data_IF_800574011351
#
_entry.id   IF_800574011351
#
_cell.length_a   1.000
_cell.length_b   1.000
_cell.length_c   1.000
_cell.angle_alpha   90.00
_cell.angle_beta   90.00
_cell.angle_gamma   90.00
#
_symmetry.space_group_name_H-M   'P 1'
#
loop_
_entity.id
_entity.type
_entity.pdbx_description
1 polymer ?
#
# COMPACT_ATOMS: atom_id res chain seq x y z
N UNK A 1 -17.67 14.55 -6.31
CA UNK A 1 -16.54 13.48 -6.75
C UNK A 1 -17.22 12.24 -5.71
N UNK A 2 -17.98 11.41 -5.95
CA UNK A 2 -17.98 10.08 -5.42
C UNK A 2 -16.68 9.37 -5.45
N UNK A 3 -16.64 8.54 -4.43
CA UNK A 3 -15.62 7.65 -3.78
C UNK A 3 -15.88 6.45 -5.08
N UNK A 4 -14.81 6.01 -5.64
CA UNK A 4 -15.01 4.32 -6.41
C UNK A 4 -13.38 4.14 -6.39
N UNK A 5 -13.06 3.05 -6.86
CA UNK A 5 -11.95 1.90 -6.90
C UNK A 5 -11.08 2.73 -7.44
N UNK A 6 -11.29 3.45 -8.62
CA UNK A 6 -10.54 4.30 -9.76
C UNK A 6 -9.75 5.28 -8.99
N UNK A 7 -10.89 6.09 -8.04
CA UNK A 7 -10.44 7.46 -7.31
C UNK A 7 -9.72 7.23 -5.88
N UNK A 8 -9.42 5.65 -5.79
CA UNK A 8 -8.79 5.20 -4.33
C UNK A 8 -7.83 4.83 -4.21
N UNK A 9 -6.81 5.55 -3.72
CA UNK A 9 -5.46 5.00 -3.68
C UNK A 9 -5.15 4.22 -1.62
N UNK A 10 -4.20 3.32 -1.83
CA UNK A 10 -3.96 2.59 -0.67
C UNK A 10 -2.86 3.08 -0.03
N UNK A 11 -2.27 3.30 1.29
CA UNK A 11 -1.24 3.31 1.66
C UNK A 11 -0.65 2.11 2.96
N UNK A 12 -0.03 1.27 2.82
CA UNK A 12 0.53 0.65 3.45
C UNK A 12 2.15 0.89 3.71
N UNK A 13 2.52 1.03 5.22
CA UNK A 13 3.78 1.25 5.45
C UNK A 13 3.66 -0.12 5.96
N UNK A 14 5.48 -0.77 5.49
CA UNK A 14 5.72 -1.87 6.08
C UNK A 14 7.39 -1.76 6.75
N UNK A 15 7.98 -2.67 7.92
CA UNK A 15 8.94 -2.66 8.40
C UNK A 15 8.81 -4.43 8.40
N UNK A 16 10.13 -5.01 7.98
CA UNK A 16 9.96 -6.25 8.08
C UNK A 16 8.85 -7.72 8.05
N UNK A 17 8.07 -6.87 6.85
CA UNK A 17 6.39 -7.53 7.03
C UNK A 17 6.59 -8.12 5.34
N UNK A 18 7.69 -8.84 4.89
CA UNK A 18 7.27 -9.75 3.71
C UNK A 18 6.51 -11.23 4.08
N UNK A 19 6.63 -11.40 5.33
CA UNK A 19 5.51 -12.43 5.42
C UNK A 19 4.23 -12.25 4.94
N UNK A 20 4.03 -10.94 5.50
CA UNK A 20 2.83 -10.69 5.18
C UNK A 20 1.74 -9.61 4.45
N UNK A 21 2.63 -8.97 3.76
CA UNK A 21 2.20 -7.91 2.40
C UNK A 21 1.88 -8.05 1.64
N UNK A 22 2.17 -9.59 0.92
CA UNK A 22 1.63 -10.04 0.09
C UNK A 22 0.26 -10.47 -0.03
N UNK A 23 -0.21 -11.39 0.89
CA UNK A 23 -1.65 -11.34 1.74
C UNK A 23 -2.49 -9.98 1.43
N UNK A 24 -1.89 -9.45 2.29
CA UNK A 24 -2.52 -8.38 2.04
C UNK A 24 -3.02 -7.49 0.79
N UNK A 25 -1.89 -7.54 0.13
CA UNK A 25 -1.92 -6.88 -1.37
C UNK A 25 -2.98 -7.57 -2.33
N UNK A 26 -3.02 -8.69 -2.00
CA UNK A 26 -3.81 -9.88 -2.50
C UNK A 26 -5.04 -9.79 -2.68
N UNK A 27 -5.36 -9.85 -1.76
CA UNK A 27 -6.38 -8.83 -0.97
C UNK A 27 -7.40 -7.88 -1.72
N UNK A 28 -6.47 -6.72 -2.03
CA UNK A 28 -6.88 -5.46 -2.15
C UNK A 28 -7.54 -5.62 -3.60
N UNK A 29 -6.81 -6.49 -4.46
CA UNK A 29 -6.81 -6.58 -6.03
C UNK A 29 -6.08 -6.08 -6.49
N UNK A 30 -5.75 -6.18 -8.07
CA UNK A 30 -5.33 -5.35 -9.14
C UNK A 30 -5.73 -4.18 -9.50
N UNK A 31 -6.55 -3.78 -9.56
CA UNK A 31 -7.75 -2.36 -9.92
C UNK A 31 -7.46 -0.95 -9.06
N UNK A 32 -7.14 -1.21 -7.60
CA UNK A 32 -6.50 -0.34 -6.79
C UNK A 32 -5.09 0.38 -7.18
N UNK A 33 -4.88 1.79 -6.95
CA UNK A 33 -3.55 1.92 -6.50
C UNK A 33 -3.01 1.91 -5.65
N UNK A 34 -1.93 1.30 -4.84
CA UNK A 34 -0.94 0.86 -3.74
C UNK A 34 0.38 1.69 -3.49
N UNK A 35 0.27 2.09 -2.91
CA UNK A 35 1.70 2.88 -1.89
C UNK A 35 2.08 1.80 -1.37
N UNK A 36 3.41 1.69 -1.30
CA UNK A 36 4.14 0.77 -0.20
C UNK A 36 5.25 1.72 0.55
N UNK A 37 5.04 2.25 1.91
CA UNK A 37 6.04 2.75 2.02
C UNK A 37 7.37 1.37 2.97
N UNK A 38 8.02 1.19 2.29
CA UNK A 38 8.84 0.36 3.05
C UNK A 38 9.90 0.98 4.27
N UNK A 39 9.60 1.27 5.16
CA UNK A 39 11.15 1.70 6.43
C UNK A 39 12.19 1.58 6.33
N UNK A 40 12.56 1.08 5.72
CA UNK A 40 13.70 0.58 5.25
C UNK A 40 14.89 0.93 4.21
N UNK A 41 15.95 0.17 3.58
CA UNK A 41 16.82 0.38 2.16
C UNK A 41 16.74 -0.88 1.37
N UNK A 42 15.52 -1.43 1.99
CA UNK A 42 15.59 -2.78 1.51
C UNK A 42 15.16 -2.98 -0.05
N UNK A 43 16.19 -2.77 -1.11
CA UNK A 43 15.99 -2.71 -2.80
C UNK A 43 15.61 -4.17 -2.79
N UNK A 44 15.67 -5.17 -2.83
CA UNK A 44 14.83 -6.73 -3.30
C UNK A 44 13.64 -6.64 -2.55
N UNK A 45 13.09 -6.14 -1.81
CA UNK A 45 11.57 -5.71 -1.59
C UNK A 45 10.98 -4.98 -2.17
N UNK A 46 11.78 -3.75 -2.32
CA UNK A 46 10.66 -2.85 -3.48
C UNK A 46 10.85 -3.89 -4.94
N UNK A 47 12.10 -3.82 -5.58
CA UNK A 47 12.04 -4.84 -6.68
C UNK A 47 10.62 -5.90 -6.91
N UNK A 48 11.27 -6.95 -6.18
CA UNK A 48 10.15 -7.82 -5.92
C UNK A 48 8.41 -7.24 -5.96
N UNK A 49 8.16 -6.44 -5.04
CA UNK A 49 6.79 -6.07 -4.74
C UNK A 49 6.79 -5.47 -6.53
N UNK A 50 7.03 -4.29 -7.08
CA UNK A 50 7.19 -3.93 -8.00
C UNK A 50 6.77 -4.49 -9.44
N UNK A 51 7.61 -5.76 -9.07
CA UNK A 51 7.84 -7.14 -10.41
C UNK A 51 6.50 -7.90 -10.28
N UNK A 52 5.66 -7.98 -9.26
CA UNK A 52 4.57 -8.92 -8.92
C UNK A 52 3.43 -8.12 -9.13
N UNK A 53 3.52 -6.83 -9.13
CA UNK A 53 1.88 -6.11 -8.89
C UNK A 53 2.42 -4.81 -9.21
N UNK A 54 1.40 -5.12 -10.64
CA UNK A 54 0.95 -4.08 -11.48
C UNK A 54 0.89 -2.17 -11.06
N UNK A 55 0.15 -2.52 -10.26
CA UNK A 55 -0.59 -1.48 -9.30
C UNK A 55 -0.01 -1.26 -8.04
N UNK A 56 1.09 -1.44 -8.07
CA UNK A 56 1.69 -1.34 -6.90
C UNK A 56 3.05 -0.05 -7.20
N UNK A 57 3.26 0.65 -6.18
CA UNK A 57 4.88 1.67 -6.23
C UNK A 57 5.02 1.32 -4.62
N UNK A 58 6.42 1.21 -4.54
CA UNK A 58 7.23 1.02 -2.97
C UNK A 58 8.19 1.89 -3.29
N UNK A 59 8.27 2.91 -1.89
CA UNK A 59 8.25 3.86 -1.56
C UNK A 59 9.76 3.48 -0.47
N UNK A 60 11.39 3.38 -0.59
CA UNK A 60 11.97 3.13 0.49
C UNK A 60 12.39 4.58 0.98
N UNK A 61 12.03 4.49 2.46
CA UNK A 61 12.45 5.76 3.52
C UNK A 61 14.03 5.72 3.91
N UNK A 62 14.39 4.37 3.68
CA UNK A 62 15.85 4.72 3.95
C UNK A 62 16.28 4.22 5.37
N UNK A 63 15.36 4.37 6.52
CA UNK A 63 15.73 3.88 7.65
C UNK A 63 14.06 4.03 8.21
N UNK A 64 13.74 3.42 9.40
CA UNK A 64 12.52 3.01 10.19
C UNK A 64 12.28 4.63 10.91
N UNK A 65 10.92 5.43 10.11
CA UNK A 65 10.60 6.38 10.12
C UNK A 65 9.34 6.01 11.47
N UNK A 66 8.99 5.33 11.55
CA UNK A 66 7.87 4.95 12.25
C UNK A 66 6.38 4.66 11.43
N UNK A 67 5.38 4.94 12.30
CA UNK A 67 4.22 4.54 11.34
C UNK A 67 3.65 5.86 10.75
N UNK A 68 3.71 7.10 11.47
CA UNK A 68 3.12 8.58 11.47
C UNK A 68 4.02 8.88 9.96
N UNK A 69 4.80 9.12 10.03
CA UNK A 69 6.57 9.18 9.40
C UNK A 69 6.06 8.52 7.76
N UNK A 70 5.71 7.15 7.80
CA UNK A 70 5.68 6.55 7.40
C UNK A 70 4.57 6.57 5.98
N UNK A 71 3.13 6.86 6.95
CA UNK A 71 1.92 7.31 6.48
C UNK A 71 2.48 8.32 5.88
N UNK A 72 2.70 9.49 6.31
CA UNK A 72 3.12 11.27 6.08
C UNK A 72 3.56 10.81 3.90
N UNK A 73 4.95 10.09 4.13
CA UNK A 73 5.41 9.55 3.06
C UNK A 73 4.51 9.28 2.06
N UNK A 74 3.95 8.11 2.15
CA UNK A 74 2.99 7.48 1.33
C UNK A 74 2.23 8.33 0.60
N UNK A 75 1.34 9.12 1.81
CA UNK A 75 0.09 10.35 1.06
C UNK A 75 1.27 11.18 0.41
N UNK A 76 2.22 11.37 0.19
CA UNK A 76 2.61 12.46 -0.73
C UNK A 76 2.59 11.93 -1.70
N UNK A 77 2.75 11.01 -2.26
CA UNK A 77 3.46 9.49 -3.63
C UNK A 77 1.62 9.42 -4.17
N UNK A 78 0.83 9.41 -3.61
CA UNK A 78 -0.80 9.30 -4.17
C UNK A 78 -1.20 9.64 -5.17
N UNK A 79 -1.75 9.34 -5.76
CA UNK A 79 -2.59 9.65 -7.45
C UNK A 79 -3.54 10.19 -6.98
N UNK A 80 -4.61 9.91 -6.50
CA UNK A 80 -5.77 9.62 -6.58
C UNK A 80 -6.71 10.51 -5.16
N UNK A 81 -8.07 11.02 -5.27
CA UNK A 81 -8.39 11.57 -4.56
C UNK A 81 -8.63 11.22 -3.28
N UNK A 82 -8.89 9.76 -3.01
CA UNK A 82 -9.21 9.22 -1.52
C UNK A 82 -7.99 8.38 -1.42
N UNK A 83 -7.94 8.25 -0.21
CA UNK A 83 -6.83 7.15 0.93
C UNK A 83 -7.19 6.56 1.89
N UNK A 84 -6.90 5.54 1.67
CA UNK A 84 -7.07 4.53 2.49
C UNK A 84 -5.75 3.62 3.26
N UNK A 85 -5.46 4.05 4.44
CA UNK A 85 -4.31 3.64 4.83
C UNK A 85 -4.34 1.70 5.58
N UNK A 86 -3.55 0.97 5.20
CA UNK A 86 -4.06 -0.01 5.83
C UNK A 86 -2.59 -0.34 6.54
N UNK A 87 -2.71 -1.37 7.58
CA UNK A 87 -0.79 -2.05 8.31
C UNK A 87 -1.20 -3.33 7.35
N UNK A 88 0.23 -3.85 7.29
CA UNK A 88 0.77 -5.18 5.99
C UNK A 88 -0.11 -6.36 6.13
N UNK A 89 -1.01 -6.50 7.87
CA UNK A 89 -1.28 -7.70 8.18
C UNK A 89 -3.01 -7.46 7.79
N UNK A 90 -3.05 -6.82 7.72
CA UNK A 90 -5.03 -6.71 7.31
C UNK A 90 -5.05 -7.70 5.93
N UNK A 91 -6.03 -8.57 5.86
CA UNK A 91 -6.49 -9.18 4.92
C UNK A 91 -8.25 -8.38 4.77
N UNK A 92 -8.39 -7.99 3.40
CA UNK A 92 -9.20 -7.31 3.41
C UNK A 92 -10.32 -8.90 2.88
N UNK A 93 -11.92 -8.75 3.17
CA UNK A 93 -12.92 -9.71 2.58
C UNK A 93 -13.06 -8.78 0.85
N UNK A 94 -13.66 -10.17 0.13
CA UNK A 94 -14.22 -9.89 -1.12
C UNK A 94 -15.00 -8.29 -1.27
N UNK A 95 -15.84 -7.90 -0.10
CA UNK A 95 -16.87 -6.84 -0.32
C UNK A 95 -16.09 -5.69 0.29
N UNK A 96 -14.89 -5.67 1.07
CA UNK A 96 -14.77 -5.08 2.17
C UNK A 96 -14.95 -3.44 1.30
N UNK A 97 -13.91 -3.32 0.48
CA UNK A 97 -13.98 -2.26 -0.01
C UNK A 97 -15.17 -1.60 -0.56
N UNK A 98 -15.76 -2.65 -1.72
CA UNK A 98 -16.97 -1.84 -2.37
C UNK A 98 -17.89 -2.06 -1.23
N UNK A 99 -18.37 -1.90 -0.03
CA UNK A 99 -19.10 -1.67 0.97
C UNK A 99 -18.87 -0.46 1.37
N UNK A 100 -17.61 -0.25 1.42
CA UNK A 100 -16.57 1.71 1.80
C UNK A 100 -17.25 2.46 0.75
N UNK A 101 -17.64 1.77 -0.15
CA UNK A 101 -17.81 2.74 -1.74
C UNK A 101 -19.27 2.95 -1.33
#
# INVERSE_FOLDING_TARGET
MSLSRQNLSIVIVTYKSEAVVHDCINSIGSDIEIIVVENSSNHKFKENLEKNYTNVSCVLSTKNLGMGAGNNLGIKKVTKDFILILNPDVILENSTIDELI
#
